data_IF_575018639759
#
_entry.id   IF_575018639759
#
_cell.length_a   1.000
_cell.length_b   1.000
_cell.length_c   1.000
_cell.angle_alpha   90.00
_cell.angle_beta   90.00
_cell.angle_gamma   90.00
#
_symmetry.space_group_name_H-M   'P 1'
#
loop_
_entity.id
_entity.type
_entity.pdbx_description
1 polymer ?
#
# COMPACT_ATOMS: atom_id res chain seq x y z
N UNK A 1 -21.97 23.93 7.48
CA UNK A 1 -22.19 23.23 8.20
C UNK A 1 -20.60 23.00 9.21
N UNK A 2 -20.95 23.14 10.57
CA UNK A 2 -19.74 22.84 11.47
C UNK A 2 -20.14 21.25 12.07
N UNK A 3 -18.84 20.57 11.63
CA UNK A 3 -19.44 19.11 11.61
C UNK A 3 -18.19 18.40 13.12
N UNK A 4 -18.53 18.32 13.69
CA UNK A 4 -17.26 17.42 15.12
C UNK A 4 -17.53 15.72 14.69
N UNK A 5 -16.31 15.50 14.44
CA UNK A 5 -16.06 13.79 14.53
C UNK A 5 -15.56 13.31 16.17
N UNK A 6 -16.37 11.97 16.92
CA UNK A 6 -15.86 11.99 17.87
C UNK A 6 -15.34 10.99 18.01
N UNK A 7 -14.40 10.47 19.27
CA UNK A 7 -14.18 8.74 19.23
C UNK A 7 -14.33 7.94 20.17
N UNK A 8 -15.77 7.38 19.29
CA UNK A 8 -16.93 6.35 20.06
C UNK A 8 -16.50 5.74 21.35
N UNK A 9 -15.06 5.50 22.08
CA UNK A 9 -14.78 5.27 23.50
C UNK A 9 -15.03 6.50 24.30
N UNK A 10 -14.88 7.26 23.79
CA UNK A 10 -15.23 8.81 24.84
C UNK A 10 -16.54 9.20 24.82
N UNK A 11 -17.56 8.73 23.77
CA UNK A 11 -18.99 9.41 24.02
C UNK A 11 -19.87 8.13 24.06
N UNK A 12 -19.17 6.59 24.99
CA UNK A 12 -19.98 5.78 24.99
C UNK A 12 -20.92 5.98 25.89
N UNK A 13 -22.07 5.59 26.20
CA UNK A 13 -23.42 5.58 26.84
C UNK A 13 -23.06 4.46 28.14
N UNK A 14 -23.62 4.47 29.29
CA UNK A 14 -23.07 3.35 30.09
C UNK A 14 -24.23 2.07 29.47
N UNK A 15 -23.19 1.04 30.05
CA UNK A 15 -23.96 0.04 29.53
C UNK A 15 -24.99 -0.52 29.81
N UNK A 16 -26.15 -1.29 28.93
CA UNK A 16 -27.51 -2.24 29.74
C UNK A 16 -28.90 -1.30 28.99
N UNK A 17 -28.41 -0.07 28.57
CA UNK A 17 -29.79 0.72 28.47
C UNK A 17 -29.83 1.19 27.19
N UNK A 18 -28.80 0.93 26.57
CA UNK A 18 -28.19 1.38 25.08
C UNK A 18 -30.01 1.25 24.08
N UNK A 19 -30.16 2.22 23.54
CA UNK A 19 -31.20 2.07 22.22
C UNK A 19 -30.41 3.12 20.63
N UNK A 20 -30.69 3.44 19.48
CA UNK A 20 -29.89 4.38 18.92
C UNK A 20 -30.75 5.53 19.26
N UNK A 21 -32.12 5.68 19.85
CA UNK A 21 -32.63 6.68 20.07
C UNK A 21 -32.06 7.60 20.90
N UNK A 22 -31.69 6.29 22.38
CA UNK A 22 -30.98 7.30 23.39
C UNK A 22 -29.65 7.51 23.46
N UNK A 23 -28.80 6.84 22.53
CA UNK A 23 -27.59 7.33 22.13
C UNK A 23 -27.57 8.44 21.67
N UNK A 24 -28.04 8.75 20.38
CA UNK A 24 -28.68 10.22 19.89
C UNK A 24 -28.56 11.24 20.28
N UNK A 25 -29.56 10.55 21.69
CA UNK A 25 -29.83 11.84 22.91
C UNK A 25 -28.71 12.28 23.78
N UNK A 26 -27.77 10.72 24.17
CA UNK A 26 -26.95 11.33 24.59
C UNK A 26 -26.12 11.60 24.20
N UNK A 27 -25.20 11.53 23.09
CA UNK A 27 -24.42 12.18 21.94
C UNK A 27 -24.69 13.83 22.35
N UNK A 28 -26.03 14.54 21.56
CA UNK A 28 -26.49 15.38 21.40
C UNK A 28 -26.27 16.22 23.15
N UNK A 29 -26.78 15.58 24.20
CA UNK A 29 -26.42 16.20 25.48
C UNK A 29 -25.03 16.35 25.76
N UNK A 30 -24.09 14.79 25.75
CA UNK A 30 -22.45 15.63 25.73
C UNK A 30 -22.27 16.64 24.89
N UNK A 31 -22.71 17.06 23.57
CA UNK A 31 -22.10 17.88 22.65
C UNK A 31 -22.44 19.72 23.08
N UNK A 32 -23.82 19.38 24.04
CA UNK A 32 -24.37 20.66 24.51
C UNK A 32 -23.65 21.14 25.71
N UNK A 33 -22.64 20.58 26.37
CA UNK A 33 -21.89 20.57 27.70
C UNK A 33 -20.54 20.79 27.17
N UNK A 34 -20.33 20.65 25.78
CA UNK A 34 -18.41 20.60 25.57
C UNK A 34 -18.01 19.06 26.12
N UNK A 35 -18.84 18.47 26.29
CA UNK A 35 -17.74 17.00 26.83
C UNK A 35 -17.64 15.90 25.73
N UNK A 36 -17.62 16.62 24.67
CA UNK A 36 -17.25 15.72 23.19
C UNK A 36 -16.23 16.00 22.80
N UNK A 37 -14.80 15.81 23.00
CA UNK A 37 -13.30 15.99 22.57
C UNK A 37 -13.71 15.65 20.80
N UNK A 38 -13.21 16.65 20.16
CA UNK A 38 -13.08 16.71 19.08
C UNK A 38 -11.66 16.12 18.16
N UNK A 39 -12.09 14.53 17.35
CA UNK A 39 -11.14 14.06 16.60
C UNK A 39 -10.81 14.80 15.91
N UNK A 40 -9.28 14.56 15.46
CA UNK A 40 -8.86 15.37 14.08
C UNK A 40 -9.11 14.66 12.60
N UNK A 41 -9.94 15.77 12.08
CA UNK A 41 -10.29 15.49 10.78
C UNK A 41 -9.86 16.93 9.77
N UNK A 42 -8.76 16.23 9.08
CA UNK A 42 -8.52 16.98 7.90
C UNK A 42 -9.16 18.62 7.11
N UNK A 43 -8.89 19.00 6.65
CA UNK A 43 -9.56 19.80 5.55
C UNK A 43 -9.91 19.30 4.41
N UNK A 44 -10.85 19.82 3.70
CA UNK A 44 -11.40 18.96 2.30
C UNK A 44 -10.67 18.32 1.85
N UNK A 45 -9.16 19.48 0.93
CA UNK A 45 -8.49 19.05 -0.06
C UNK A 45 -7.46 18.05 0.87
N UNK A 46 -7.07 18.09 2.14
CA UNK A 46 -6.37 17.02 2.33
C UNK A 46 -6.67 15.63 2.77
N UNK A 47 -8.18 15.55 2.79
CA UNK A 47 -9.30 14.33 2.81
C UNK A 47 -9.08 13.72 1.47
N UNK A 48 -9.18 14.85 0.30
CA UNK A 48 -9.01 14.24 -0.96
C UNK A 48 -7.68 13.32 -1.48
N UNK A 49 -6.62 13.98 -1.21
CA UNK A 49 -5.33 13.85 -1.04
C UNK A 49 -5.36 12.26 -0.32
N UNK A 50 -5.64 12.28 0.80
CA UNK A 50 -5.75 11.14 1.86
C UNK A 50 -6.60 9.50 1.23
N UNK A 51 -7.57 9.99 0.47
CA UNK A 51 -8.11 8.88 -0.21
C UNK A 51 -7.86 8.56 -1.54
N UNK A 52 -7.26 9.19 -2.29
CA UNK A 52 -6.09 8.79 -3.81
C UNK A 52 -5.06 7.93 -3.23
N UNK A 53 -4.13 8.79 -1.99
CA UNK A 53 -2.92 8.20 -1.74
C UNK A 53 -3.63 6.78 -0.68
N UNK A 54 -4.08 6.16 -0.11
CA UNK A 54 -4.87 5.23 0.11
C UNK A 54 -5.26 4.39 -1.16
N UNK A 55 -5.69 5.02 -2.03
CA UNK A 55 -5.92 3.49 -3.30
C UNK A 55 -4.83 3.60 -4.26
N UNK A 56 -3.67 4.26 -4.50
CA UNK A 56 -2.69 4.37 -4.57
C UNK A 56 -1.67 3.39 -3.70
N UNK A 57 -1.99 2.94 -2.52
CA UNK A 57 -1.34 1.73 -1.49
C UNK A 57 -2.17 0.68 -2.12
N UNK A 58 -3.37 0.74 -2.00
CA UNK A 58 -4.06 -0.62 -2.55
C UNK A 58 -3.64 -1.34 -3.79
N UNK A 59 -3.09 -0.51 -4.88
CA UNK A 59 -3.07 -0.58 -6.10
C UNK A 59 -1.59 -1.40 -6.13
N UNK A 60 -0.97 -0.78 -5.17
CA UNK A 60 0.60 -1.28 -4.98
C UNK A 60 0.38 -2.52 -4.06
N UNK A 61 -0.46 -2.61 -3.48
CA UNK A 61 -0.95 -4.15 -3.07
C UNK A 61 -1.16 -4.80 -3.84
N UNK A 62 -2.49 -4.64 -4.85
CA UNK A 62 -2.86 -6.30 -5.84
C UNK A 62 -1.50 -6.73 -6.86
N UNK A 63 -0.41 -5.54 -7.29
CA UNK A 63 0.43 -5.71 -8.00
C UNK A 63 1.32 -6.95 -7.76
N UNK A 64 1.75 -6.45 -6.02
CA UNK A 64 2.05 -7.36 -5.46
C UNK A 64 1.81 -9.08 -5.05
N UNK A 65 0.22 -8.74 -5.19
CA UNK A 65 -0.46 -10.16 -5.44
C UNK A 65 -0.46 -10.69 -6.66
N UNK A 66 -0.35 -9.90 -7.74
CA UNK A 66 0.06 -10.50 -9.08
C UNK A 66 1.50 -11.00 -9.41
N UNK A 67 2.67 -10.31 -8.92
CA UNK A 67 3.76 -10.80 -8.78
C UNK A 67 3.67 -12.13 -7.93
N UNK A 68 2.69 -12.28 -7.08
CA UNK A 68 3.10 -13.73 -6.19
C UNK A 68 2.43 -14.82 -7.16
N UNK A 69 1.47 -14.46 -7.59
CA UNK A 69 0.54 -15.58 -8.64
C UNK A 69 1.60 -15.82 -9.78
N UNK A 70 1.84 -15.15 -10.21
CA UNK A 70 3.16 -14.93 -11.57
C UNK A 70 3.48 -16.00 -10.84
N UNK A 71 4.97 -16.39 -9.76
CA UNK A 71 5.35 -16.90 -9.13
C UNK A 71 4.99 -18.05 -8.57
N UNK A 72 3.98 -18.07 -8.27
CA UNK A 72 3.49 -19.52 -7.90
C UNK A 72 3.13 -20.32 -9.26
N UNK A 73 2.69 -19.83 -10.56
CA UNK A 73 2.28 -20.56 -11.42
C UNK A 73 3.83 -21.08 -12.18
N UNK A 74 4.82 -19.81 -12.10
CA UNK A 74 6.33 -20.47 -12.42
C UNK A 74 6.74 -21.65 -11.64
N UNK A 75 6.53 -21.73 -10.52
CA UNK A 75 6.24 -22.95 -9.46
C UNK A 75 6.26 -24.06 -9.79
N UNK A 76 4.74 -24.17 -10.01
CA UNK A 76 3.69 -25.31 -10.58
C UNK A 76 4.27 -25.93 -11.94
N UNK A 77 4.67 -25.26 -12.51
CA UNK A 77 5.34 -25.71 -13.73
C UNK A 77 6.68 -25.92 -13.98
N UNK A 78 7.36 -26.22 -12.61
CA UNK A 78 8.43 -26.51 -12.42
C UNK A 78 9.82 -25.47 -13.14
N UNK A 79 9.58 -24.08 -13.42
CA UNK A 79 10.50 -23.25 -13.80
C UNK A 79 10.60 -22.09 -12.57
N UNK A 80 11.76 -22.15 -12.24
CA UNK A 80 12.65 -21.82 -11.20
C UNK A 80 13.22 -20.63 -11.52
N UNK A 81 13.12 -19.54 -12.00
CA UNK A 81 13.61 -18.48 -13.24
C UNK A 81 13.98 -17.62 -11.38
N UNK A 82 13.29 -17.39 -10.68
CA UNK A 82 13.21 -16.49 -9.33
C UNK A 82 14.33 -17.23 -8.22
N UNK A 83 15.02 -18.35 -8.65
CA UNK A 83 16.08 -18.44 -7.83
C UNK A 83 17.62 -18.12 -8.51
N UNK A 84 17.91 -17.50 -9.67
CA UNK A 84 18.70 -17.67 -11.07
C UNK A 84 18.68 -15.53 -10.96
N UNK A 85 17.58 -15.12 -10.91
CA UNK A 85 17.26 -13.89 -11.35
C UNK A 85 16.86 -13.15 -10.53
N UNK A 86 17.34 -11.59 -9.91
CA UNK A 86 17.13 -10.80 -8.79
C UNK A 86 15.67 -10.04 -8.76
N UNK A 87 15.16 -10.12 -10.10
CA UNK A 87 13.69 -9.92 -10.42
C UNK A 87 12.97 -10.55 -11.35
N UNK A 88 12.13 -11.18 -11.02
CA UNK A 88 11.39 -11.85 -12.28
C UNK A 88 10.64 -11.16 -12.98
N UNK A 89 10.39 -9.67 -12.56
CA UNK A 89 9.84 -8.80 -13.33
C UNK A 89 10.22 -7.55 -13.68
N UNK A 90 12.11 -8.42 -14.25
CA UNK A 90 13.12 -7.40 -14.92
C UNK A 90 13.03 -7.74 -16.36
N UNK A 91 13.60 -6.90 -17.28
CA UNK A 91 13.60 -7.16 -18.34
C UNK A 91 13.73 -8.36 -19.29
N UNK A 92 14.60 -8.76 -19.11
CA UNK A 92 15.23 -10.23 -19.34
C UNK A 92 14.20 -11.50 -19.02
N UNK A 93 14.07 -11.16 -17.57
CA UNK A 93 13.23 -12.34 -17.38
C UNK A 93 11.67 -12.48 -17.75
N UNK A 94 10.87 -10.95 -18.46
CA UNK A 94 9.85 -10.67 -19.11
C UNK A 94 10.22 -11.33 -20.24
N UNK A 95 11.41 -11.06 -21.09
CA UNK A 95 11.53 -11.17 -22.16
C UNK A 95 11.42 -12.92 -22.54
N UNK A 96 12.00 -13.72 -21.77
CA UNK A 96 12.14 -14.88 -21.39
C UNK A 96 10.61 -15.49 -21.18
N UNK A 97 9.55 -14.96 -20.38
CA UNK A 97 8.82 -15.45 -19.93
C UNK A 97 7.29 -15.59 -20.87
N UNK A 98 7.73 -14.55 -22.00
CA UNK A 98 7.28 -13.79 -23.29
C UNK A 98 7.73 -15.10 -24.37
N UNK A 99 8.83 -15.36 -24.35
CA UNK A 99 9.40 -16.92 -25.10
C UNK A 99 8.75 -17.87 -24.80
N UNK A 100 8.50 -18.70 -23.49
CA UNK A 100 7.95 -19.13 -23.12
C UNK A 100 6.74 -19.43 -23.69
N UNK A 101 5.66 -18.04 -23.25
CA UNK A 101 3.85 -18.06 -23.38
C UNK A 101 4.19 -18.02 -25.25
N UNK A 102 4.63 -17.78 -26.03
CA UNK A 102 4.91 -18.13 -27.15
C UNK A 102 4.51 -19.31 -27.62
N UNK A 103 5.56 -19.89 -27.86
CA UNK A 103 5.39 -21.70 -27.80
C UNK A 103 6.20 -22.37 -26.69
N UNK A 104 4.61 -23.16 -25.73
CA UNK A 104 5.07 -23.76 -24.70
C UNK A 104 5.74 -25.41 -24.77
N UNK A 105 5.29 -25.45 -25.92
CA UNK A 105 6.00 -26.86 -26.01
C UNK A 105 7.56 -26.60 -26.72
N UNK A 106 8.11 -25.56 -26.53
CA UNK A 106 9.81 -25.28 -27.19
C UNK A 106 10.05 -24.84 -26.08
N UNK A 107 10.60 -26.03 -25.98
CA UNK A 107 11.52 -25.94 -24.69
C UNK A 107 13.15 -25.92 -24.96
N UNK A 108 14.01 -25.86 -26.72
CA UNK A 108 14.72 -25.45 -26.97
C UNK A 108 15.30 -24.15 -27.68
N UNK A 109 14.53 -23.35 -27.54
CA UNK A 109 14.76 -22.15 -27.78
C UNK A 109 15.80 -21.35 -27.11
N UNK A 110 17.10 -20.36 -27.80
CA UNK A 110 18.01 -19.66 -27.20
C UNK A 110 17.73 -18.56 -26.76
N UNK A 111 18.42 -18.80 -24.90
CA UNK A 111 18.32 -17.82 -24.35
C UNK A 111 19.39 -16.36 -24.27
N UNK A 112 20.14 -16.67 -25.09
CA UNK A 112 21.25 -15.69 -24.76
C UNK A 112 21.03 -14.29 -25.52
N UNK A 113 20.13 -14.50 -26.77
CA UNK A 113 19.46 -13.15 -26.96
C UNK A 113 18.51 -12.69 -26.19
N UNK A 114 17.92 -13.11 -25.38
CA UNK A 114 16.96 -12.33 -24.58
C UNK A 114 17.65 -12.07 -23.39
N UNK A 115 18.69 -12.12 -22.90
CA UNK A 115 19.28 -11.42 -21.64
C UNK A 115 20.17 -10.83 -22.03
N UNK A 116 19.95 -9.84 -21.03
CA UNK A 116 21.03 -9.03 -20.68
C UNK A 116 22.93 -9.67 -20.61
N UNK A 117 23.54 -8.72 -20.88
CA UNK A 117 24.80 -9.00 -21.25
C UNK A 117 26.02 -9.53 -19.76
N UNK A 118 25.68 -8.54 -18.47
CA UNK A 118 25.67 -9.06 -17.36
C UNK A 118 25.49 -10.24 -16.78
N UNK A 119 24.51 -11.02 -17.47
CA UNK A 119 23.53 -12.25 -17.17
C UNK A 119 24.25 -13.63 -17.68
N UNK A 120 25.01 -13.03 -18.91
CA UNK A 120 26.20 -14.40 -19.38
C UNK A 120 26.36 -15.76 -18.79
N UNK A 121 27.20 -14.85 -17.52
CA UNK A 121 27.66 -15.93 -16.76
C UNK A 121 26.99 -17.13 -15.86
N UNK A 122 25.35 -16.53 -15.99
CA UNK A 122 24.37 -17.43 -15.32
C UNK A 122 23.41 -17.96 -16.42
N UNK A 123 24.04 -18.17 -17.55
CA UNK A 123 23.19 -19.08 -18.75
C UNK A 123 22.94 -20.33 -18.17
N UNK A 124 23.97 -21.35 -18.08
CA UNK A 124 23.57 -22.27 -17.54
C UNK A 124 22.45 -22.52 -16.72
N UNK A 125 23.01 -21.88 -15.55
CA UNK A 125 21.52 -21.84 -14.53
C UNK A 125 20.33 -21.56 -14.72
N UNK A 126 20.25 -20.36 -16.13
CA UNK A 126 18.80 -20.34 -16.76
C UNK A 126 18.42 -20.96 -17.70
N UNK A 127 18.96 -21.75 -17.95
CA UNK A 127 18.93 -23.00 -18.86
C UNK A 127 18.00 -23.91 -18.05
N UNK A 128 18.94 -24.38 -16.71
CA UNK A 128 18.09 -25.35 -16.04
C UNK A 128 16.93 -24.56 -15.01
N UNK A 129 16.47 -23.38 -14.83
CA UNK A 129 15.77 -22.87 -14.42
C UNK A 129 14.34 -22.89 -15.07
N UNK A 130 14.58 -23.07 -16.49
CA UNK A 130 13.36 -22.90 -17.37
C UNK A 130 12.96 -24.25 -17.86
N UNK A 131 14.08 -25.38 -17.48
CA UNK A 131 13.51 -27.00 -17.65
C UNK A 131 12.68 -27.39 -17.22
N UNK A 132 11.25 -26.72 -17.37
CA UNK A 132 9.84 -26.95 -16.58
C UNK A 132 9.12 -27.30 -17.91
N UNK A 133 7.57 -27.87 -17.30
CA UNK A 133 6.93 -28.11 -18.09
C UNK A 133 5.57 -27.30 -17.70
N UNK A 134 4.87 -26.08 -18.69
CA UNK A 134 3.83 -25.24 -18.66
C UNK A 134 3.03 -25.73 -19.45
N UNK A 135 1.59 -25.96 -18.48
CA UNK A 135 0.79 -26.59 -19.25
C UNK A 135 -0.17 -25.26 -20.11
N UNK A 136 -1.00 -25.84 -20.87
CA UNK A 136 -2.12 -24.80 -21.93
C UNK A 136 -2.52 -23.71 -20.85
N UNK A 137 -3.11 -24.46 -19.72
CA UNK A 137 -4.08 -23.74 -18.72
C UNK A 137 -3.16 -23.00 -17.70
N UNK A 138 -1.86 -23.52 -17.36
CA UNK A 138 -1.25 -22.45 -16.64
C UNK A 138 -0.32 -21.27 -17.87
N UNK A 139 -0.13 -21.71 -18.66
CA UNK A 139 0.46 -20.78 -20.23
C UNK A 139 -0.72 -19.37 -19.69
N UNK A 140 -2.36 -20.10 -19.96
CA UNK A 140 -3.68 -18.86 -20.26
C UNK A 140 -3.58 -18.08 -18.88
N UNK A 141 -3.60 -18.78 -17.64
CA UNK A 141 -3.33 -18.17 -16.45
C UNK A 141 -2.12 -17.06 -16.15
N UNK A 142 -1.34 -17.26 -16.82
CA UNK A 142 0.22 -16.60 -16.63
C UNK A 142 -0.03 -15.07 -17.57
N UNK A 143 -0.74 -15.78 -18.79
CA UNK A 143 -1.32 -14.33 -19.60
C UNK A 143 -2.03 -13.36 -18.92
N UNK A 144 -2.95 -13.87 -18.25
CA UNK A 144 -3.77 -12.78 -17.79
C UNK A 144 -3.36 -12.01 -16.77
N UNK A 145 -2.51 -12.91 -15.80
CA UNK A 145 -1.80 -12.12 -14.43
C UNK A 145 -0.73 -10.90 -15.03
N UNK A 146 -0.62 -11.40 -16.15
CA UNK A 146 0.89 -10.56 -16.80
C UNK A 146 -0.13 -9.18 -17.62
N UNK A 147 -1.38 -9.03 -18.26
CA UNK A 147 -2.08 -8.04 -18.37
C UNK A 147 -2.74 -7.36 -17.30
N UNK A 148 -3.40 -8.07 -16.33
CA UNK A 148 -3.72 -7.35 -15.02
C UNK A 148 -2.75 -6.39 -14.46
N UNK A 149 -1.36 -6.89 -14.26
CA UNK A 149 -0.46 -6.51 -14.07
C UNK A 149 0.19 -5.21 -14.76
N UNK A 150 0.11 -5.11 -15.93
CA UNK A 150 0.34 -4.05 -16.73
C UNK A 150 -1.09 -3.14 -16.27
N UNK A 151 -2.08 -3.47 -16.09
CA UNK A 151 -3.26 -2.70 -16.10
C UNK A 151 -3.46 -1.94 -15.07
N UNK A 152 -2.87 -2.86 -13.69
CA UNK A 152 -2.58 -2.25 -12.57
C UNK A 152 -1.45 -0.88 -12.41
N UNK A 153 -0.48 -0.75 -13.02
CA UNK A 153 0.79 -0.28 -13.12
C UNK A 153 0.05 1.12 -14.07
N UNK A 154 -0.63 1.43 -15.00
CA UNK A 154 -1.16 1.49 -15.65
C UNK A 154 -2.12 3.00 -15.31
N UNK A 155 -3.02 2.27 -14.49
CA UNK A 155 -4.11 2.51 -13.28
C UNK A 155 -3.36 3.56 -12.18
N UNK A 156 -2.49 2.57 -11.62
CA UNK A 156 -1.41 3.26 -10.93
C UNK A 156 -0.48 4.89 -11.09
N UNK A 157 -0.39 5.08 -12.43
CA UNK A 157 0.41 5.78 -12.90
C UNK A 157 -0.78 6.89 -13.54
N UNK A 158 -2.00 6.94 -14.27
CA UNK A 158 -3.05 7.39 -14.03
C UNK A 158 -3.43 8.55 -12.44
N UNK A 159 -3.32 7.47 -11.40
CA UNK A 159 -3.89 8.15 -9.98
C UNK A 159 -2.64 9.17 -9.20
N UNK A 160 -1.11 8.49 -9.74
CA UNK A 160 -0.33 9.32 -9.85
C UNK A 160 -0.21 10.78 -10.32
N UNK A 161 -0.68 10.83 -11.65
CA UNK A 161 -0.84 11.81 -11.82
C UNK A 161 -2.02 12.91 -11.42
N UNK A 162 -3.12 12.56 -10.98
CA UNK A 162 -3.86 13.31 -10.13
C UNK A 162 -3.25 13.77 -8.47
N UNK A 163 -2.97 12.59 -8.00
CA UNK A 163 -2.46 12.94 -6.97
C UNK A 163 -0.88 14.51 -7.18
N UNK A 164 -0.09 14.27 -7.61
CA UNK A 164 0.49 15.27 -8.10
C UNK A 164 0.19 16.34 -8.31
N UNK A 165 -0.99 16.56 -9.03
CA UNK A 165 -2.08 17.67 -9.23
C UNK A 165 -2.26 18.28 -7.86
N UNK A 166 -3.11 17.34 -7.40
CA UNK A 166 -3.46 18.15 -5.57
C UNK A 166 -2.28 18.42 -5.15
N UNK A 167 -1.17 17.95 -5.38
CA UNK A 167 -0.31 18.04 -4.55
C UNK A 167 0.78 19.15 -4.48
N UNK A 168 -0.02 19.93 -5.56
CA UNK A 168 1.20 21.23 -6.20
C UNK A 168 1.03 22.20 -4.80
N UNK A 169 -0.13 22.28 -3.90
CA UNK A 169 -0.08 23.66 -3.62
C UNK A 169 0.63 23.85 -2.26
N UNK A 170 1.62 22.21 -2.25
CA UNK A 170 1.98 21.98 -0.52
C UNK A 170 3.78 22.13 -0.82
N UNK A 171 4.11 22.33 -2.37
CA UNK A 171 5.76 21.70 -2.70
C UNK A 171 6.61 22.33 -1.00
N UNK A 172 6.78 23.37 -0.73
CA UNK A 172 7.28 23.79 0.12
C UNK A 172 7.23 23.24 1.35
N UNK A 173 6.24 22.46 1.30
CA UNK A 173 6.10 21.53 3.04
C UNK A 173 6.54 20.19 2.47
N UNK A 174 6.64 19.82 0.86
CA UNK A 174 6.92 18.60 0.97
C UNK A 174 8.69 18.39 0.66
N UNK A 175 8.97 19.69 0.08
CA UNK A 175 10.69 20.13 0.09
C UNK A 175 11.31 20.04 1.61
N UNK A 176 10.74 20.61 2.54
CA UNK A 176 10.88 20.05 3.86
C UNK A 176 10.83 19.03 4.42
N UNK A 177 9.92 18.26 3.71
CA UNK A 177 10.29 16.73 4.23
C UNK A 177 11.15 15.64 4.06
N UNK A 178 11.51 16.76 2.21
CA UNK A 178 12.42 15.77 1.79
C UNK A 178 14.09 16.14 2.35
N UNK A 179 14.08 16.85 2.74
CA UNK A 179 15.10 17.21 3.55
C UNK A 179 15.71 16.00 4.64
N UNK A 180 14.75 15.57 5.22
CA UNK A 180 15.20 14.42 6.31
C UNK A 180 15.33 12.84 5.68
N UNK A 181 16.90 12.55 6.28
CA UNK A 181 16.98 11.48 5.21
C UNK A 181 16.77 10.72 4.52
N UNK A 182 15.46 10.20 6.25
CA UNK A 182 14.53 9.23 5.61
C UNK A 182 13.65 8.64 4.71
N UNK A 183 13.21 9.97 4.09
CA UNK A 183 12.70 10.30 3.31
C UNK A 183 12.92 10.48 1.75
N UNK A 184 13.64 9.44 1.01
CA UNK A 184 13.88 9.28 -0.18
C UNK A 184 13.18 9.13 -1.60
N UNK A 185 11.36 9.68 -1.40
CA UNK A 185 10.54 9.47 -2.30
C UNK A 185 9.16 10.18 -2.11
N UNK A 186 9.03 11.68 -3.29
CA UNK A 186 7.89 12.29 -3.18
C UNK A 186 6.62 11.74 -2.76
N UNK A 187 6.13 10.65 -2.95
CA UNK A 187 5.36 10.21 -2.80
C UNK A 187 4.84 9.20 -0.60
N UNK A 188 5.83 9.38 -0.71
CA UNK A 188 5.82 9.16 1.04
C UNK A 188 5.90 10.47 1.63
N UNK A 189 6.41 11.41 1.47
CA UNK A 189 6.32 13.17 1.94
C UNK A 189 4.78 13.17 1.42
N UNK A 190 3.86 13.16 0.40
CA UNK A 190 2.85 13.06 0.04
C UNK A 190 1.95 12.75 1.00
N UNK A 191 2.14 11.50 1.18
CA UNK A 191 1.44 10.11 1.89
C UNK A 191 1.42 10.80 3.40
N UNK A 192 2.25 11.48 4.29
CA UNK A 192 2.68 12.11 5.16
C UNK A 192 1.38 13.39 5.21
N UNK A 193 1.72 14.47 4.67
CA UNK A 193 0.87 15.72 4.43
C UNK A 193 -0.97 15.22 4.79
N UNK A 194 -1.07 13.98 3.21
CA UNK A 194 -2.11 13.14 3.25
C UNK A 194 -2.97 12.62 4.33
N UNK A 195 -1.77 12.23 5.81
CA UNK A 195 -2.74 11.35 6.36
C UNK A 195 -2.84 12.86 7.95
N UNK A 196 -1.37 14.02 7.83
CA UNK A 196 -1.73 14.72 8.95
C UNK A 196 -1.88 16.43 8.74
N UNK A 197 -1.95 16.68 7.52
CA UNK A 197 -2.08 17.83 6.50
C UNK A 197 -0.95 18.52 7.00
N UNK A 198 -0.85 19.78 6.55
CA UNK A 198 0.18 20.91 6.62
C UNK A 198 0.21 21.80 7.96
N UNK A 199 -1.05 22.13 8.70
CA UNK A 199 -1.33 22.72 10.28
C UNK A 199 -0.86 21.93 11.25
N UNK A 200 0.00 22.16 11.95
CA UNK A 200 0.39 21.15 13.12
C UNK A 200 -0.13 21.66 14.43
N UNK A 201 -1.35 22.90 14.32
CA UNK A 201 -1.73 23.39 15.65
C UNK A 201 -3.05 22.56 15.58
N UNK A 202 -3.01 21.38 14.82
CA UNK A 202 -3.79 20.32 14.93
C UNK A 202 -3.59 19.77 16.01
N UNK A 203 -1.92 19.39 16.49
CA UNK A 203 -1.31 18.61 17.30
C UNK A 203 -1.01 19.79 18.67
N UNK A 204 -0.99 19.61 19.76
CA UNK A 204 -0.71 20.55 20.99
C UNK A 204 0.82 20.08 20.97
N UNK A 205 1.35 18.83 20.53
CA UNK A 205 2.39 19.13 20.92
C UNK A 205 3.10 18.06 19.55
N UNK A 206 4.30 17.41 19.62
CA UNK A 206 4.75 16.54 18.75
C UNK A 206 4.52 15.00 19.18
N UNK A 207 3.86 15.13 20.57
CA UNK A 207 3.86 13.47 21.61
C UNK A 207 2.53 13.37 21.41
N UNK A 208 1.52 14.23 20.87
CA UNK A 208 0.11 14.22 20.57
C UNK A 208 0.28 13.63 19.38
N UNK A 209 1.13 14.14 18.52
CA UNK A 209 0.65 13.52 17.03
C UNK A 209 1.34 11.95 16.83
N UNK A 210 2.32 11.52 17.82
CA UNK A 210 2.90 10.52 17.84
C UNK A 210 1.64 9.50 18.60
N UNK A 211 1.24 10.07 19.43
CA UNK A 211 0.06 8.81 20.53
C UNK A 211 -1.16 8.83 19.25
N UNK A 212 -1.46 9.78 18.73
CA UNK A 212 -2.59 9.60 17.61
C UNK A 212 -1.91 9.10 16.48
N UNK A 213 -0.96 8.66 15.66
CA UNK A 213 -0.48 7.90 14.75
C UNK A 213 0.03 6.32 15.61
N UNK A 214 -0.42 6.03 16.68
CA UNK A 214 -0.33 4.78 17.42
C UNK A 214 1.24 4.29 17.78
N UNK A 215 1.53 5.32 17.51
CA UNK A 215 3.26 4.99 17.78
C UNK A 215 3.76 4.96 19.59
N UNK A 216 2.47 5.42 20.27
CA UNK A 216 2.85 5.90 21.40
C UNK A 216 2.51 4.01 22.39
N UNK A 217 3.49 2.99 23.45
CA UNK A 217 2.73 2.41 24.31
C UNK A 217 1.27 2.46 24.87
N UNK A 218 0.42 2.05 25.05
CA UNK A 218 -0.87 2.48 25.56
C UNK A 218 -0.61 2.20 27.11
N UNK A 219 -0.68 3.09 27.81
CA UNK A 219 -0.48 2.88 29.63
C UNK A 219 -2.14 2.22 30.17
N UNK A 220 -2.46 1.09 29.77
CA UNK A 220 -3.69 0.51 30.23
C UNK A 220 -2.91 -0.67 31.90
N UNK A 221 -2.84 0.56 32.37
CA UNK A 221 -2.38 -0.50 34.07
C UNK A 221 -3.92 -0.25 34.59
N UNK A 222 -3.67 -1.55 35.63
CA UNK A 222 -4.32 -0.92 37.31
C UNK A 222 -4.18 -2.40 38.49
N UNK A 223 -3.70 -1.91 39.08
CA UNK A 223 -3.32 -2.45 40.53
C UNK A 223 -2.05 -3.30 39.85
N UNK A 224 -1.04 -2.71 39.59
CA UNK A 224 -0.19 -3.46 38.68
C UNK A 224 0.06 -4.58 37.82
N UNK A 225 -1.02 -4.59 36.88
CA UNK A 225 -1.78 -5.86 36.02
C UNK A 225 -1.78 -4.57 34.75
N UNK A 226 -0.66 -4.99 33.65
CA UNK A 226 -1.60 -4.37 32.22
C UNK A 226 -2.81 -5.18 31.78
N UNK A 227 -3.17 -4.55 31.22
CA UNK A 227 -4.78 -5.43 30.78
C UNK A 227 -4.26 -5.36 29.49
N UNK A 228 -4.78 -6.44 28.39
CA UNK A 228 -4.64 -6.79 27.39
C UNK A 228 -5.12 -5.95 26.78
N UNK A 229 -4.44 -5.37 25.61
CA UNK A 229 -4.68 -4.48 24.53
C UNK A 229 -4.80 -5.16 23.22
N UNK A 230 -6.26 -5.27 22.70
CA UNK A 230 -6.87 -5.90 21.47
C UNK A 230 -7.70 -4.98 20.91
#
# INVERSE_FOLDING_TARGET
CNIVLAHPKYVKAIRGKKTDKKDAKWIADLFKHDLVAGSFMPPADIRQLRDLMRYRFKLTCFMSSEKNRLQNCLTVSNIQLASVVSDTFGKSSQRILDKILENPDDTSFDIEPLIHGSMKKKLPELELAIDGFITPEQAGKLKVIKKHFEDLESRKAELEKLILALASPYQQELDLILTAPSFKNKFTAIGIISEIGVNMEAFPSAKHLCSWAGLTPTNNESAGKKKSVR
#
